data_IF_901494269626
#
_entry.id   IF_901494269626
#
_cell.length_a   1.000
_cell.length_b   1.000
_cell.length_c   1.000
_cell.angle_alpha   90.00
_cell.angle_beta   90.00
_cell.angle_gamma   90.00
#
_symmetry.space_group_name_H-M   'P 1'
#
loop_
_entity.id
_entity.type
_entity.pdbx_description
1 polymer ?
#
# COMPACT_ATOMS: atom_id res chain seq x y z
N UNK A 1 -7.92 -7.85 28.84
CA UNK A 1 -8.27 -8.92 27.83
C UNK A 1 -7.02 -8.01 26.46
N UNK A 2 -6.18 -8.77 27.37
CA UNK A 2 -4.79 -9.11 26.68
C UNK A 2 -4.82 -10.14 24.50
N UNK A 3 -4.48 -9.58 24.07
CA UNK A 3 -4.70 -9.86 22.64
C UNK A 3 -3.24 -10.50 22.50
N UNK A 4 -2.86 -11.75 22.00
CA UNK A 4 -1.71 -12.17 21.83
C UNK A 4 -1.63 -12.19 20.53
N UNK A 5 -0.70 -11.19 19.75
CA UNK A 5 -0.56 -11.10 18.07
C UNK A 5 0.41 -11.97 17.95
N UNK A 6 0.43 -14.03 17.75
CA UNK A 6 1.22 -14.40 17.22
C UNK A 6 1.87 -14.13 15.67
N UNK A 7 2.55 -13.04 15.59
CA UNK A 7 2.81 -12.46 14.46
C UNK A 7 3.37 -13.33 13.69
N UNK A 8 3.64 -14.16 12.65
CA UNK A 8 4.40 -15.33 11.65
C UNK A 8 5.79 -14.57 11.43
N UNK A 9 6.76 -15.27 12.08
CA UNK A 9 8.06 -14.67 11.65
C UNK A 9 8.21 -15.12 10.41
N UNK A 10 9.04 -13.55 9.23
CA UNK A 10 9.28 -13.90 7.88
C UNK A 10 10.09 -15.23 8.01
N UNK A 11 9.44 -16.26 7.11
CA UNK A 11 10.81 -17.13 6.40
C UNK A 11 11.80 -16.51 5.74
N UNK A 12 12.77 -17.23 5.59
CA UNK A 12 14.17 -17.03 5.05
C UNK A 12 13.88 -16.53 3.52
N UNK A 13 13.07 -16.63 3.14
CA UNK A 13 12.64 -16.16 1.54
C UNK A 13 11.69 -14.84 1.55
N UNK A 14 11.21 -14.44 2.51
CA UNK A 14 10.53 -13.59 2.68
C UNK A 14 11.33 -11.94 2.72
N UNK A 15 11.05 -11.32 2.19
CA UNK A 15 11.55 -9.81 1.85
C UNK A 15 11.37 -9.34 4.00
N UNK A 16 13.18 -8.44 4.54
CA UNK A 16 12.82 -8.51 5.91
C UNK A 16 12.16 -7.45 6.08
N UNK A 17 11.97 -6.45 5.11
CA UNK A 17 10.36 -5.78 5.37
C UNK A 17 9.16 -6.64 6.46
N UNK A 18 9.06 -7.76 5.71
CA UNK A 18 8.07 -8.69 6.35
C UNK A 18 7.97 -9.51 7.37
N UNK A 19 9.04 -8.92 8.47
CA UNK A 19 9.24 -9.23 9.38
C UNK A 19 8.08 -8.88 10.79
N UNK A 20 7.08 -9.76 11.20
CA UNK A 20 6.57 -9.09 11.82
C UNK A 20 6.88 -8.70 13.49
N UNK A 21 8.14 -8.94 13.76
CA UNK A 21 8.48 -8.60 14.98
C UNK A 21 9.18 -7.57 15.04
N UNK A 22 9.74 -6.95 13.86
CA UNK A 22 9.87 -5.08 13.95
C UNK A 22 8.70 -4.38 14.46
N UNK A 23 9.37 -3.31 14.56
CA UNK A 23 7.82 -2.22 14.28
C UNK A 23 8.00 -1.92 13.04
N UNK A 24 6.80 -1.13 13.13
CA UNK A 24 6.43 -0.72 11.54
C UNK A 24 6.89 0.04 11.06
N UNK A 25 7.88 1.13 11.49
CA UNK A 25 8.86 2.04 11.18
C UNK A 25 10.73 1.20 10.66
N UNK A 26 10.52 0.47 11.52
CA UNK A 26 11.75 -0.13 11.32
C UNK A 26 11.39 -1.37 9.58
N UNK A 27 10.30 -1.80 9.35
CA UNK A 27 10.02 -2.08 8.55
C UNK A 27 9.91 -1.66 7.45
N UNK A 28 9.35 -0.41 7.57
CA UNK A 28 9.11 0.63 6.54
C UNK A 28 10.58 1.47 6.13
N UNK A 29 11.75 1.32 6.90
CA UNK A 29 13.03 2.08 6.49
C UNK A 29 13.79 0.60 5.69
N UNK A 30 13.34 -0.70 5.67
CA UNK A 30 13.95 -1.80 5.31
C UNK A 30 13.35 -1.69 4.02
N UNK A 31 12.07 -1.21 3.52
CA UNK A 31 11.45 -1.61 2.39
C UNK A 31 11.97 -0.34 1.81
N UNK A 32 11.90 1.41 2.41
CA UNK A 32 12.46 2.34 1.68
C UNK A 32 14.04 2.07 1.05
N UNK A 33 14.65 1.01 1.92
CA UNK A 33 16.46 0.92 1.65
C UNK A 33 16.67 -0.13 0.28
N UNK A 34 15.32 -0.58 0.38
CA UNK A 34 15.31 -1.50 -1.10
C UNK A 34 14.85 -0.56 -2.45
N UNK A 35 14.71 0.47 -2.24
CA UNK A 35 13.53 1.26 -3.25
C UNK A 35 14.21 2.33 -4.24
N UNK A 36 14.66 2.25 -5.49
CA UNK A 36 15.40 3.29 -6.46
C UNK A 36 14.95 4.43 -5.65
N UNK A 37 15.04 5.84 -6.59
CA UNK A 37 14.57 7.27 -6.19
C UNK A 37 13.25 7.74 -6.91
N UNK A 38 13.44 6.67 -8.20
CA UNK A 38 11.98 6.87 -9.24
C UNK A 38 11.10 6.46 -8.35
N UNK A 39 11.24 4.84 -7.91
CA UNK A 39 10.38 4.03 -7.22
C UNK A 39 9.50 4.69 -5.66
N UNK A 40 10.47 5.66 -5.12
CA UNK A 40 9.84 6.58 -4.10
C UNK A 40 9.65 7.91 -4.97
N UNK A 41 9.66 7.82 -5.65
CA UNK A 41 8.84 9.19 -6.45
C UNK A 41 7.66 9.06 -6.55
N UNK A 42 7.60 7.96 -7.67
CA UNK A 42 6.08 6.73 -7.71
C UNK A 42 4.99 6.84 -6.17
N UNK A 43 5.54 6.32 -5.19
CA UNK A 43 4.81 6.46 -4.42
C UNK A 43 3.91 7.73 -3.61
N UNK A 44 5.05 9.14 -3.65
CA UNK A 44 4.52 10.56 -3.73
C UNK A 44 3.92 10.96 -4.45
N UNK A 45 4.14 10.62 -5.44
CA UNK A 45 3.14 11.02 -7.35
C UNK A 45 1.73 10.52 -7.38
N UNK A 46 0.64 10.86 -7.09
CA UNK A 46 -0.37 10.64 -7.53
C UNK A 46 -0.66 10.43 -8.42
N UNK A 47 -1.24 9.70 -9.21
CA UNK A 47 -1.74 9.87 -10.95
C UNK A 47 -3.21 9.76 -10.88
N UNK A 48 -3.24 11.29 -11.38
CA UNK A 48 -4.62 11.67 -12.04
C UNK A 48 -4.91 11.20 -13.19
N UNK A 49 -5.80 10.82 -13.41
CA UNK A 49 -7.57 10.92 -12.64
C UNK A 49 -7.56 9.26 -12.84
N UNK A 50 -7.27 8.22 -11.91
CA UNK A 50 -8.07 7.18 -11.63
C UNK A 50 -9.45 7.28 -10.91
N UNK A 51 -10.61 6.21 -10.83
CA UNK A 51 -11.69 6.95 -10.38
C UNK A 51 -11.86 6.78 -8.75
N UNK A 52 -10.25 7.35 -8.38
CA UNK A 52 -10.45 7.26 -7.00
C UNK A 52 -9.81 8.97 -6.51
N UNK A 53 -10.00 9.86 -5.32
CA UNK A 53 -9.53 10.56 -4.80
C UNK A 53 -8.13 10.81 -5.36
N UNK A 54 -7.30 9.76 -5.04
CA UNK A 54 -5.87 9.78 -5.23
C UNK A 54 -5.54 8.52 -5.46
N UNK A 55 -4.72 8.14 -6.27
CA UNK A 55 -4.02 6.86 -6.93
C UNK A 55 -2.45 6.91 -7.18
N UNK A 56 -1.79 5.97 -6.38
CA UNK A 56 -0.71 5.73 -6.53
C UNK A 56 -0.42 4.26 -7.51
N UNK A 57 0.26 4.44 -8.39
CA UNK A 57 0.28 3.14 -9.45
C UNK A 57 1.56 2.03 -8.85
N UNK A 58 1.27 0.46 -9.05
CA UNK A 58 1.61 -0.60 -7.96
C UNK A 58 3.50 -0.18 -8.52
N UNK A 59 4.28 -0.42 -7.54
CA UNK A 59 5.23 -0.66 -7.49
C UNK A 59 5.93 -2.11 -7.30
N UNK A 60 6.02 -2.67 -8.40
CA UNK A 60 6.27 -4.41 -8.81
C UNK A 60 7.18 -5.08 -8.09
N UNK A 61 8.47 -4.53 -8.14
CA UNK A 61 9.66 -4.86 -7.61
C UNK A 61 9.80 -5.03 -6.39
N UNK A 62 9.61 -4.19 -5.29
CA UNK A 62 9.25 -4.45 -4.06
C UNK A 62 7.81 -5.09 -3.69
N UNK A 63 7.14 -5.42 -4.18
CA UNK A 63 5.45 -6.07 -4.44
C UNK A 63 4.40 -4.89 -3.81
N UNK A 64 4.23 -3.32 -3.66
CA UNK A 64 3.52 -2.78 -3.02
C UNK A 64 2.72 -2.77 -4.68
N UNK A 65 1.57 -2.78 -3.61
CA UNK A 65 -0.18 -3.01 -4.46
C UNK A 65 -0.15 -1.68 -4.66
N UNK A 66 -1.08 -1.13 -5.53
CA UNK A 66 -1.65 0.22 -5.92
C UNK A 66 -2.18 1.14 -4.70
N UNK A 67 -2.01 2.10 -4.61
CA UNK A 67 -2.27 2.51 -3.40
C UNK A 67 -3.73 3.73 -3.92
N UNK A 68 -4.93 3.22 -3.37
CA UNK A 68 -6.37 3.76 -3.60
C UNK A 68 -6.85 5.07 -2.41
N UNK A 69 -6.91 5.97 -2.56
CA UNK A 69 -7.10 6.96 -1.48
C UNK A 69 -8.65 7.41 -1.89
N UNK A 70 -9.95 6.86 -0.63
CA UNK A 70 -11.02 7.06 -1.08
C UNK A 70 -11.65 8.40 0.70
N UNK A 71 -12.11 9.50 0.27
CA UNK A 71 -12.53 10.32 1.12
C UNK A 71 -13.84 10.10 2.59
N UNK A 72 -13.46 10.48 3.28
CA UNK A 72 -14.58 9.84 4.42
C UNK A 72 -14.47 10.88 5.77
N UNK A 73 -15.71 10.91 5.80
CA UNK A 73 -16.99 10.87 7.02
C UNK A 73 -17.95 10.36 6.75
N UNK A 74 -18.53 10.26 5.85
CA UNK A 74 -19.76 10.02 5.23
C UNK A 74 -19.88 8.71 4.42
N UNK A 75 -18.90 7.45 4.90
CA UNK A 75 -18.95 6.77 3.57
C UNK A 75 -18.13 6.08 2.28
N UNK A 76 -17.99 5.42 2.15
CA UNK A 76 -16.82 5.25 0.92
C UNK A 76 -17.17 5.19 0.01
N UNK A 77 -16.57 6.53 -0.63
CA UNK A 77 -16.73 6.83 -2.49
C UNK A 77 -15.94 6.38 -3.37
N UNK A 78 -16.56 5.72 -4.21
CA UNK A 78 -15.79 4.97 -5.38
C UNK A 78 -16.74 5.73 -6.52
N UNK A 79 -16.09 5.92 -7.58
CA UNK A 79 -16.62 6.53 -8.98
C UNK A 79 -17.06 4.72 -9.34
N UNK A 80 -18.57 4.98 -9.18
CA UNK A 80 -18.86 4.34 -10.22
C UNK A 80 -18.25 4.04 -11.71
N UNK A 81 -17.97 3.45 -12.87
CA UNK A 81 -18.10 2.98 -14.18
C UNK A 81 -19.05 2.25 -14.53
N UNK A 82 -20.33 3.30 -14.85
CA UNK A 82 -21.49 2.69 -16.09
C UNK A 82 -22.07 0.85 -16.17
N UNK A 83 -23.40 1.44 -15.31
CA UNK A 83 -24.73 0.67 -16.65
C UNK A 83 -25.82 1.67 -16.05
N UNK A 84 -25.99 1.79 -17.37
CA UNK A 84 -27.95 1.66 -18.12
C UNK A 84 -28.39 2.92 -18.54
N UNK A 85 -28.83 2.32 -20.02
CA UNK A 85 -29.97 2.16 -20.72
C UNK A 85 -29.70 1.63 -22.00
N UNK A 86 -30.50 0.25 -22.10
CA UNK A 86 -31.78 0.45 -22.03
C UNK A 86 -32.08 0.55 -24.07
#
# INVERSE_FOLDING_TARGET
>A
MTNPSTGSSASAQDPSWMNTSLSPYERANLLLAQMTLEEKIEMVHGELPAPYGFYNAPISRPGIPALTMADGPAGIRIAKTGRQRG
#
